data_IF_789340040988
#
_entry.id   IF_789340040988
#
_cell.length_a   1.000
_cell.length_b   1.000
_cell.length_c   1.000
_cell.angle_alpha   90.00
_cell.angle_beta   90.00
_cell.angle_gamma   90.00
#
_symmetry.space_group_name_H-M   'P 1'
#
loop_
_entity.id
_entity.type
_entity.pdbx_description
1 polymer ?
#
# COMPACT_ATOMS: atom_id res chain seq x y z
N UNK A 1 36.20 5.96 -63.32
CA UNK A 1 36.26 7.02 -61.85
C UNK A 1 35.05 6.55 -61.14
N UNK A 2 35.19 6.36 -59.83
CA UNK A 2 33.91 5.86 -58.92
C UNK A 2 34.61 4.68 -57.98
N UNK A 3 35.18 5.20 -56.45
CA UNK A 3 35.50 5.12 -55.74
C UNK A 3 35.67 5.36 -54.39
N UNK A 4 35.53 7.06 -54.01
CA UNK A 4 35.93 8.08 -52.83
C UNK A 4 34.46 8.21 -52.30
N UNK A 5 33.89 7.95 -52.54
CA UNK A 5 32.45 8.56 -52.08
C UNK A 5 31.45 7.14 -51.37
N UNK A 6 32.14 5.90 -51.20
CA UNK A 6 31.70 4.77 -49.99
C UNK A 6 32.31 4.51 -49.09
N UNK A 7 33.48 5.38 -48.78
CA UNK A 7 34.27 5.24 -47.48
C UNK A 7 33.87 6.59 -46.52
N UNK A 8 33.44 7.16 -47.08
CA UNK A 8 32.97 8.61 -45.93
C UNK A 8 31.39 8.08 -45.76
N UNK A 9 30.94 7.40 -46.17
CA UNK A 9 29.26 6.95 -45.88
C UNK A 9 29.41 6.54 -44.51
N UNK A 10 30.44 5.01 -44.57
CA UNK A 10 30.70 3.81 -43.56
C UNK A 10 30.93 4.88 -42.10
N UNK A 11 31.62 5.56 -41.95
CA UNK A 11 32.49 6.29 -40.76
C UNK A 11 31.30 7.15 -40.19
N UNK A 12 30.18 7.73 -40.77
CA UNK A 12 29.30 8.60 -40.35
C UNK A 12 27.98 7.67 -39.73
N UNK A 13 27.36 6.67 -40.98
CA UNK A 13 26.98 5.41 -40.01
C UNK A 13 26.94 5.36 -38.51
N UNK A 14 28.49 4.35 -39.01
CA UNK A 14 28.43 4.02 -37.48
C UNK A 14 28.65 4.97 -36.33
N UNK A 15 29.05 5.83 -36.25
CA UNK A 15 28.73 6.84 -35.67
C UNK A 15 27.00 7.82 -35.38
N UNK A 16 26.29 7.35 -36.22
CA UNK A 16 24.75 7.59 -35.81
C UNK A 16 24.09 6.50 -35.45
N UNK A 17 24.62 4.87 -35.52
CA UNK A 17 24.13 4.14 -34.99
C UNK A 17 24.35 4.15 -32.97
N UNK A 18 26.14 4.62 -32.77
CA UNK A 18 26.44 4.89 -31.03
C UNK A 18 25.99 6.25 -30.61
N UNK A 19 25.78 7.00 -31.29
CA UNK A 19 24.38 7.90 -30.79
C UNK A 19 23.14 7.57 -30.49
N UNK A 20 22.99 6.88 -30.79
CA UNK A 20 21.02 6.08 -31.32
C UNK A 20 21.13 5.16 -30.16
N UNK A 21 22.19 4.16 -30.23
CA UNK A 21 22.38 3.44 -28.79
C UNK A 21 22.31 4.36 -27.40
N UNK A 22 23.19 5.09 -27.34
CA UNK A 22 23.82 6.33 -26.27
C UNK A 22 21.90 7.19 -25.83
N UNK A 23 21.59 7.34 -26.80
CA UNK A 23 20.13 7.60 -26.55
C UNK A 23 18.99 7.06 -25.91
N UNK A 24 18.62 5.45 -26.35
CA UNK A 24 18.38 4.84 -26.13
C UNK A 24 18.51 4.28 -24.77
N UNK A 25 20.09 4.05 -24.35
CA UNK A 25 20.87 4.15 -22.86
C UNK A 25 20.08 4.58 -22.42
N UNK A 26 20.38 5.87 -22.67
CA UNK A 26 19.60 7.18 -21.28
C UNK A 26 18.50 7.24 -21.01
N UNK A 27 17.73 7.01 -22.31
CA UNK A 27 16.34 6.98 -22.49
C UNK A 27 15.97 5.71 -21.38
N UNK A 28 16.00 4.44 -21.52
CA UNK A 28 16.20 3.43 -20.88
C UNK A 28 16.51 3.98 -18.71
N UNK A 29 17.65 4.20 -18.92
CA UNK A 29 18.12 4.77 -17.33
C UNK A 29 17.09 5.78 -16.92
N UNK A 30 16.73 6.59 -17.49
CA UNK A 30 15.77 7.49 -17.42
C UNK A 30 14.27 6.52 -16.83
N UNK A 31 13.92 5.96 -17.73
CA UNK A 31 12.49 5.05 -17.33
C UNK A 31 12.54 4.31 -16.03
N UNK A 32 13.59 3.79 -16.02
CA UNK A 32 14.07 2.82 -14.48
C UNK A 32 14.14 3.60 -13.23
N UNK A 33 15.09 5.08 -13.65
CA UNK A 33 15.04 5.78 -12.20
C UNK A 33 13.48 6.32 -11.72
N UNK A 34 12.50 6.55 -12.82
CA UNK A 34 11.16 7.05 -12.50
C UNK A 34 10.30 5.69 -12.14
N UNK A 35 10.50 4.55 -12.41
CA UNK A 35 9.91 3.60 -12.22
C UNK A 35 9.91 3.10 -10.44
N UNK A 36 11.58 3.00 -10.21
CA UNK A 36 12.20 3.51 -9.14
C UNK A 36 11.46 3.87 -7.91
N UNK A 37 11.12 5.40 -8.73
CA UNK A 37 10.68 6.54 -7.87
C UNK A 37 9.21 6.58 -7.17
N UNK A 38 8.90 5.78 -8.30
CA UNK A 38 7.32 5.44 -7.94
C UNK A 38 6.99 4.24 -7.29
N UNK A 39 7.99 3.28 -7.54
CA UNK A 39 7.68 2.19 -6.25
C UNK A 39 7.75 2.55 -4.73
N UNK A 40 8.68 3.13 -4.79
CA UNK A 40 9.69 3.60 -3.63
C UNK A 40 8.01 4.73 -2.85
N UNK A 41 7.86 5.32 -3.84
CA UNK A 41 6.87 6.15 -3.37
C UNK A 41 5.11 5.58 -3.36
N UNK A 42 5.03 4.72 -3.99
CA UNK A 42 3.88 3.80 -3.19
C UNK A 42 4.24 3.00 -1.86
N UNK A 43 5.31 2.08 -1.70
CA UNK A 43 5.69 1.77 -0.33
C UNK A 43 5.34 2.90 0.95
N UNK A 44 6.06 3.81 0.31
CA UNK A 44 5.67 4.92 1.43
C UNK A 44 4.20 5.31 1.70
N UNK A 45 3.59 5.58 0.51
CA UNK A 45 1.68 5.35 1.01
C UNK A 45 1.39 4.22 1.57
N UNK A 46 1.78 2.82 0.86
CA UNK A 46 1.63 1.88 1.69
C UNK A 46 1.13 2.07 3.41
N UNK A 47 2.69 2.08 4.00
CA UNK A 47 3.35 2.42 5.39
C UNK A 47 2.34 3.32 5.68
N UNK A 48 2.20 4.40 5.35
CA UNK A 48 1.38 5.80 5.63
C UNK A 48 -0.10 5.22 5.65
N UNK A 49 -0.80 4.52 5.10
CA UNK A 49 -1.96 4.20 5.19
C UNK A 49 -2.21 2.65 6.42
N UNK A 50 -1.31 2.10 6.55
CA UNK A 50 -1.57 1.13 7.05
C UNK A 50 -1.28 2.11 9.08
N UNK A 51 -0.69 2.81 9.19
CA UNK A 51 -0.80 3.50 10.05
C UNK A 51 -1.74 4.06 10.83
N UNK A 52 -2.16 4.61 9.78
CA UNK A 52 -3.38 5.59 9.98
C UNK A 52 -4.61 4.69 9.80
N UNK A 53 -4.33 3.71 9.13
CA UNK A 53 -5.63 2.71 10.52
C UNK A 53 -5.06 1.78 11.61
N UNK A 54 -4.02 1.96 11.71
CA UNK A 54 -3.27 1.41 13.40
C UNK A 54 -3.87 1.84 14.03
N UNK A 55 -4.19 3.46 13.89
CA UNK A 55 -4.46 4.82 15.10
C UNK A 55 -5.74 4.25 15.52
N UNK A 56 -6.58 3.97 14.60
CA UNK A 56 -8.05 3.63 14.78
C UNK A 56 -8.63 2.35 15.07
N UNK A 57 -7.62 1.38 14.63
CA UNK A 57 -7.89 0.14 15.51
C UNK A 57 -7.24 -0.16 16.76
N UNK A 58 -6.07 0.71 16.91
CA UNK A 58 -5.64 1.16 17.99
C UNK A 58 -6.46 1.25 19.30
N UNK A 59 -7.21 2.63 19.07
CA UNK A 59 -8.58 3.33 19.39
C UNK A 59 -9.56 2.42 19.93
N UNK A 60 -10.05 1.46 18.88
CA UNK A 60 -11.08 0.49 19.19
C UNK A 60 -10.80 -0.58 19.92
N UNK A 61 -9.72 -1.28 19.52
CA UNK A 61 -8.97 -2.40 20.79
C UNK A 61 -8.49 -1.98 21.85
N UNK A 62 -8.18 -1.07 21.98
CA UNK A 62 -8.05 -0.27 23.57
C UNK A 62 -9.05 0.07 24.05
N UNK A 63 -10.68 0.64 23.47
CA UNK A 63 -11.93 0.43 24.05
C UNK A 63 -12.20 -0.47 24.34
N UNK A 64 -12.41 -1.67 23.25
CA UNK A 64 -12.96 -3.16 23.57
C UNK A 64 -12.29 -3.34 25.04
N UNK A 65 -10.30 -3.65 24.90
CA UNK A 65 -10.27 -4.07 26.43
C UNK A 65 -10.80 -3.82 27.51
N UNK A 66 -10.96 -2.47 27.79
CA UNK A 66 -11.01 -1.51 28.82
C UNK A 66 -12.83 -1.96 29.02
N UNK A 67 -13.50 -2.39 27.95
CA UNK A 67 -14.95 -2.69 28.67
C UNK A 67 -14.81 -4.56 29.15
N UNK A 68 -13.74 -5.29 28.39
CA UNK A 68 -12.78 -6.62 29.33
C UNK A 68 -12.50 -6.53 30.02
N UNK A 69 -12.04 -5.98 30.57
CA UNK A 69 -11.35 -5.59 31.93
C UNK A 69 -12.47 -5.12 32.96
N UNK A 70 -13.22 -4.38 32.61
CA UNK A 70 -14.32 -3.86 33.11
C UNK A 70 -15.34 -5.15 33.67
N UNK A 71 -15.67 -6.04 32.97
CA UNK A 71 -16.60 -7.25 32.80
C UNK A 71 -15.94 -8.00 33.54
N UNK A 72 -15.04 -8.32 33.06
CA UNK A 72 -13.50 -9.37 33.84
C UNK A 72 -13.83 -8.92 35.63
N UNK A 73 -13.57 -7.50 36.01
CA UNK A 73 -13.47 -7.28 37.34
C UNK A 73 -14.94 -7.50 37.77
N UNK A 74 -15.94 -6.77 37.71
CA UNK A 74 -17.46 -7.04 37.93
C UNK A 74 -18.43 -8.42 37.60
N UNK A 75 -17.97 -9.91 37.01
CA UNK A 75 -18.24 -10.78 36.81
C UNK A 75 -17.31 -11.83 37.66
N UNK A 76 -16.10 -11.16 38.16
CA UNK A 76 -15.11 -12.29 38.28
C UNK A 76 -14.73 -13.82 37.70
N UNK A 77 -14.69 -13.38 36.23
CA UNK A 77 -15.02 -14.54 35.10
C UNK A 77 -13.71 -14.38 34.33
N UNK A 78 -12.70 -15.03 34.41
CA UNK A 78 -11.91 -14.82 33.09
C UNK A 78 -11.60 -14.80 31.54
N UNK A 79 -12.85 -15.95 31.33
CA UNK A 79 -13.38 -15.69 30.20
C UNK A 79 -13.74 -14.61 29.64
N UNK A 80 -14.04 -13.09 30.11
CA UNK A 80 -14.17 -11.98 29.49
C UNK A 80 -12.73 -11.00 28.91
N UNK A 81 -11.44 -11.66 29.59
CA UNK A 81 -10.28 -11.65 28.81
C UNK A 81 -10.02 -12.61 27.23
N UNK A 82 -10.64 -13.73 27.21
CA UNK A 82 -10.78 -13.94 25.95
C UNK A 82 -10.15 -13.47 24.90
N UNK A 83 -11.23 -12.42 24.26
CA UNK A 83 -10.86 -11.01 23.19
C UNK A 83 -9.60 -10.55 23.01
N UNK A 84 -9.08 -10.11 24.10
CA UNK A 84 -8.21 -9.76 24.49
C UNK A 84 -6.81 -10.21 23.52
N UNK A 85 -6.41 -11.68 23.73
CA UNK A 85 -5.69 -12.47 23.40
C UNK A 85 -5.25 -12.34 21.30
N UNK A 86 -6.55 -12.45 20.92
CA UNK A 86 -6.86 -12.15 19.22
C UNK A 86 -6.32 -10.79 19.06
N UNK A 87 -7.00 -9.85 20.15
CA UNK A 87 -6.58 -7.93 19.99
C UNK A 87 -5.38 -7.22 19.79
N UNK A 88 -4.63 -8.14 20.80
CA UNK A 88 -3.48 -7.68 21.05
C UNK A 88 -2.91 -8.23 20.32
N UNK A 89 -2.67 -9.90 19.99
CA UNK A 89 -1.64 -10.39 18.63
C UNK A 89 -1.55 -9.30 17.75
N UNK A 90 -3.26 -8.85 17.26
CA UNK A 90 -2.90 -8.73 15.75
C UNK A 90 -2.34 -7.10 16.01
N UNK A 91 -2.91 -6.15 16.96
CA UNK A 91 -2.60 -5.26 16.78
C UNK A 91 -0.72 -4.91 17.36
N UNK A 92 -0.23 -5.78 17.98
CA UNK A 92 1.04 -5.97 18.50
C UNK A 92 1.70 -6.47 16.71
N UNK A 93 1.39 -7.23 15.69
CA UNK A 93 1.87 -7.30 14.77
C UNK A 93 1.86 -5.89 13.22
N UNK A 94 0.23 -5.60 13.67
CA UNK A 94 0.51 -4.12 12.85
C UNK A 94 1.38 -3.21 13.48
N UNK A 95 1.55 -2.84 14.64
CA UNK A 95 2.49 -1.92 15.24
C UNK A 95 3.80 -2.29 14.83
N UNK A 96 4.18 -3.52 14.98
CA UNK A 96 5.67 -3.87 14.44
C UNK A 96 5.90 -4.03 13.14
N UNK A 97 4.58 -4.39 12.41
CA UNK A 97 4.73 -3.99 10.69
C UNK A 97 5.39 -2.51 10.30
N UNK A 98 4.42 -1.56 11.19
CA UNK A 98 4.23 -0.20 10.43
C UNK A 98 5.11 0.63 11.70
N UNK A 99 5.81 0.40 12.62
CA UNK A 99 6.75 0.47 13.05
C UNK A 99 8.24 -0.29 13.81
N UNK A 100 7.98 -1.27 13.48
CA UNK A 100 9.17 -2.33 13.84
C UNK A 100 10.12 -3.13 12.40
N UNK A 101 10.87 -3.97 12.96
CA UNK A 101 11.77 -4.55 11.61
C UNK A 101 10.61 -5.51 10.57
N UNK A 102 9.38 -5.59 10.82
CA UNK A 102 8.81 -6.47 9.95
C UNK A 102 9.01 -6.26 8.69
N UNK A 103 8.99 -5.09 8.45
CA UNK A 103 9.25 -4.85 6.64
C UNK A 103 10.50 -5.43 6.06
N UNK A 104 11.46 -5.26 6.45
CA UNK A 104 13.17 -5.59 6.37
C UNK A 104 13.28 -7.36 6.65
N UNK A 105 12.26 -7.98 7.61
CA UNK A 105 12.28 -9.07 7.68
C UNK A 105 11.46 -9.81 6.40
N UNK A 106 10.14 -9.31 5.95
CA UNK A 106 9.19 -9.52 4.84
C UNK A 106 10.27 -9.24 3.99
N UNK A 107 11.61 -8.36 3.51
CA UNK A 107 12.23 -8.08 2.29
C UNK A 107 13.24 -9.25 2.16
N UNK A 108 13.44 -9.61 3.65
CA UNK A 108 14.86 -10.39 3.22
C UNK A 108 14.17 -11.98 2.52
N UNK A 109 12.79 -12.06 3.50
CA UNK A 109 12.40 -13.19 2.82
C UNK A 109 11.82 -13.27 1.25
N UNK A 110 11.61 -12.09 0.71
CA UNK A 110 10.68 -12.16 -0.71
C UNK A 110 12.56 -12.26 -1.71
N UNK A 111 13.07 -11.07 -0.65
CA UNK A 111 14.72 -11.60 -1.43
C UNK A 111 15.12 -13.01 -1.73
N UNK A 112 14.92 -13.88 -0.63
CA UNK A 112 15.59 -15.56 -0.41
C UNK A 112 14.31 -16.23 -1.94
N UNK A 113 13.39 -15.78 -1.55
CA UNK A 113 11.85 -16.45 -2.59
C UNK A 113 12.30 -16.02 -3.86
N UNK A 114 12.74 -15.01 -4.39
CA UNK A 114 13.20 -14.19 -5.66
C UNK A 114 14.10 -15.10 -5.63
N UNK A 115 15.08 -15.06 -4.84
CA UNK A 115 16.48 -16.03 -5.44
C UNK A 115 16.30 -17.50 -6.00
N UNK A 116 15.63 -17.75 -5.04
CA UNK A 116 14.81 -19.36 -5.58
C UNK A 116 14.24 -19.59 -6.49
N UNK A 117 13.35 -18.80 -6.95
CA UNK A 117 12.23 -18.57 -8.14
C UNK A 117 12.67 -17.69 -9.01
N UNK A 118 13.49 -17.33 -9.91
CA UNK A 118 13.72 -15.79 -10.27
C UNK A 118 13.24 -16.31 -12.13
N UNK A 119 12.49 -17.58 -12.48
CA UNK A 119 12.39 -18.08 -13.52
C UNK A 119 10.60 -17.81 -13.60
N UNK A 120 10.02 -18.24 -12.08
CA UNK A 120 8.67 -18.23 -12.18
C UNK A 120 7.86 -16.62 -11.89
N UNK A 121 8.69 -16.04 -11.03
CA UNK A 121 8.82 -14.29 -10.68
C UNK A 121 8.66 -13.62 -11.55
N UNK A 122 9.58 -13.70 -12.75
CA UNK A 122 9.68 -12.42 -13.58
C UNK A 122 8.47 -12.74 -14.87
N UNK A 123 7.71 -11.62 -14.59
CA UNK A 123 6.87 -11.30 -15.44
C UNK A 123 7.08 -11.02 -17.17
N UNK A 124 6.83 -11.41 -18.23
CA UNK A 124 6.96 -11.35 -19.54
C UNK A 124 7.69 -10.25 -19.99
N UNK A 125 8.24 -9.69 -20.84
CA UNK A 125 8.84 -8.94 -21.28
C UNK A 125 8.24 -8.13 -21.78
N UNK A 126 8.02 -6.80 -20.82
CA UNK A 126 7.45 -5.61 -21.84
C UNK A 126 8.25 -4.44 -22.87
N UNK A 127 7.96 -4.29 -23.65
CA UNK A 127 8.42 -3.80 -24.56
C UNK A 127 8.59 -1.99 -24.34
N UNK A 128 10.39 -1.68 -24.61
CA UNK A 128 11.09 -0.46 -23.49
C UNK A 128 9.84 0.70 -23.70
N UNK A 129 9.76 0.66 -25.20
CA UNK A 129 9.17 1.58 -26.40
C UNK A 129 7.78 2.40 -25.54
N UNK A 130 7.15 1.51 -25.17
CA UNK A 130 5.91 1.87 -24.18
C UNK A 130 5.78 2.38 -22.73
N UNK A 131 6.91 2.53 -22.31
CA UNK A 131 6.81 2.82 -20.69
C UNK A 131 6.61 3.90 -19.89
N UNK A 132 7.06 5.36 -21.06
CA UNK A 132 6.45 6.19 -20.32
C UNK A 132 5.30 6.96 -20.55
N UNK A 133 4.49 6.37 -22.00
CA UNK A 133 3.02 6.36 -21.54
C UNK A 133 2.64 5.44 -20.52
N UNK A 134 2.80 4.31 -20.59
CA UNK A 134 2.11 3.20 -19.25
C UNK A 134 2.68 4.19 -17.93
N UNK A 135 3.50 4.35 -17.57
CA UNK A 135 4.02 5.21 -16.48
C UNK A 135 2.96 6.42 -16.36
N UNK A 136 2.65 7.30 -17.33
CA UNK A 136 1.81 8.40 -16.97
C UNK A 136 0.69 7.48 -16.61
N UNK A 137 0.34 6.73 -17.51
CA UNK A 137 -1.43 6.09 -17.44
C UNK A 137 -1.36 5.25 -16.25
N UNK A 138 -0.17 4.81 -15.44
CA UNK A 138 -0.25 3.73 -14.45
C UNK A 138 -0.40 5.04 -12.88
N UNK A 139 0.18 6.19 -13.42
CA UNK A 139 0.13 7.21 -12.59
C UNK A 139 -1.14 8.06 -12.25
N UNK A 140 -2.27 8.24 -13.60
CA UNK A 140 -3.14 8.54 -13.72
C UNK A 140 -4.47 7.62 -13.31
N UNK A 141 -4.32 6.39 -13.71
CA UNK A 141 -5.21 5.41 -13.14
C UNK A 141 -4.70 5.28 -11.90
N UNK A 142 -3.94 5.54 -11.16
CA UNK A 142 -4.11 5.22 -9.14
C UNK A 142 -4.58 6.63 -8.87
N UNK A 143 -4.67 7.58 -9.54
CA UNK A 143 -5.26 9.12 -8.87
C UNK A 143 -6.84 8.46 -9.28
N UNK A 144 -7.39 8.14 -10.52
CA UNK A 144 -8.85 8.18 -10.96
C UNK A 144 -9.15 6.91 -9.78
N UNK A 145 -8.72 5.92 -9.95
CA UNK A 145 -9.28 4.73 -8.78
C UNK A 145 -9.49 5.45 -7.47
N UNK A 146 -8.17 6.54 -6.99
CA UNK A 146 -8.51 6.57 -5.84
C UNK A 146 -9.96 7.88 -5.62
N UNK A 147 -10.21 8.81 -6.64
CA UNK A 147 -10.76 9.28 -6.88
C UNK A 147 -12.16 8.54 -6.61
N UNK A 148 -12.06 7.97 -7.74
CA UNK A 148 -13.41 6.56 -7.68
C UNK A 148 -13.69 6.20 -6.79
N UNK A 149 -12.56 5.87 -5.55
CA UNK A 149 -12.66 4.85 -4.31
C UNK A 149 -13.57 6.10 -3.54
N UNK A 150 -13.22 7.05 -3.15
CA UNK A 150 -13.71 8.22 -2.24
C UNK A 150 -14.58 8.55 -2.40
N UNK A 151 -15.30 8.84 -3.73
CA UNK A 151 -16.96 9.31 -4.21
C UNK A 151 -17.71 7.60 -3.58
N UNK A 152 -16.67 6.48 -4.35
CA UNK A 152 -18.16 5.47 -3.84
C UNK A 152 -17.79 5.33 -2.17
N UNK A 153 -17.22 5.88 -1.13
CA UNK A 153 -16.99 5.51 -0.01
C UNK A 153 -17.67 6.73 0.23
N UNK A 154 -18.34 8.05 -0.15
CA UNK A 154 -19.33 8.78 -0.14
C UNK A 154 -20.50 8.39 -0.30
N UNK A 155 -20.61 7.57 -0.93
CA UNK A 155 -22.23 6.69 -1.27
C UNK A 155 -22.01 5.85 -0.72
N UNK A 156 -21.38 4.98 -0.24
CA UNK A 156 -21.29 4.01 0.78
C UNK A 156 -22.22 4.58 2.33
N UNK A 157 -21.49 5.23 2.62
CA UNK A 157 -21.54 5.74 4.01
C UNK A 157 -23.09 6.42 4.21
N UNK A 158 -23.80 6.93 3.17
CA UNK A 158 -25.09 7.39 3.34
C UNK A 158 -25.83 5.79 3.80
N UNK A 159 -25.90 5.00 3.07
CA UNK A 159 -26.80 4.25 3.48
C UNK A 159 -26.47 3.40 5.05
N UNK A 160 -25.33 3.25 5.42
CA UNK A 160 -24.30 2.56 6.38
C UNK A 160 -24.61 3.40 7.60
N UNK A 161 -25.05 4.95 7.73
CA UNK A 161 -25.27 5.53 8.61
C UNK A 161 -26.75 5.51 8.84
N UNK A 162 -27.89 5.27 7.62
CA UNK A 162 -28.97 4.83 7.67
C UNK A 162 -28.97 3.75 8.48
N UNK A 163 -28.20 2.74 7.68
CA UNK A 163 -28.78 1.01 8.36
C UNK A 163 -28.35 1.06 9.97
N UNK A 164 -26.76 1.91 10.28
CA UNK A 164 -26.92 1.80 11.47
C UNK A 164 -27.63 2.43 12.44
N UNK A 165 -28.29 3.93 12.04
CA UNK A 165 -29.09 4.92 12.90
C UNK A 165 -30.15 3.80 13.17
N UNK A 166 -31.01 3.01 12.04
CA UNK A 166 -32.06 1.70 12.60
C UNK A 166 -32.05 0.83 13.03
N UNK A 167 -30.86 0.12 12.73
CA UNK A 167 -30.20 -0.65 14.42
C UNK A 167 -30.04 0.14 15.48
N UNK A 168 -29.50 0.76 15.88
CA UNK A 168 -29.66 1.57 16.67
C UNK A 168 -30.82 1.76 17.64
N UNK A 169 -32.08 2.56 16.58
CA UNK A 169 -33.28 2.43 16.65
C UNK A 169 -34.19 1.61 17.67
N UNK A 170 -33.69 0.25 16.72
CA UNK A 170 -34.32 -1.06 17.00
C UNK A 170 -33.94 -1.77 18.50
N UNK A 171 -32.59 -1.14 18.65
CA UNK A 171 -31.99 -2.16 19.47
C UNK A 171 -32.35 -1.15 21.06
N UNK A 172 -32.75 0.46 21.16
CA UNK A 172 -33.18 1.20 21.74
C UNK A 172 -34.51 0.92 22.36
N UNK A 173 -35.38 1.00 21.20
CA UNK A 173 -36.39 0.09 21.33
C UNK A 173 -37.08 -1.35 21.88
N UNK A 174 -36.18 -2.47 21.74
CA UNK A 174 -36.16 -3.42 21.93
C UNK A 174 -35.90 -3.59 23.73
N UNK A 175 -35.02 -2.94 23.79
CA UNK A 175 -34.14 -2.46 25.27
C UNK A 175 -35.10 -1.81 26.07
N UNK A 176 -35.91 -0.85 25.55
CA UNK A 176 -36.60 -0.52 26.30
C UNK A 176 -38.19 -1.07 26.44
N UNK A 177 -38.73 -2.42 25.73
CA UNK A 177 -39.70 -3.30 25.81
C UNK A 177 -39.15 -3.92 26.61
N UNK A 178 -38.22 -4.75 26.98
CA UNK A 178 -37.73 -5.89 27.59
C UNK A 178 -36.94 -5.56 28.94
N UNK A 179 -36.71 -4.72 29.37
CA UNK A 179 -36.46 -3.75 30.15
C UNK A 179 -34.99 -4.14 30.26
N UNK A 180 -34.24 -4.81 29.14
CA UNK A 180 -32.79 -5.10 29.70
C UNK A 180 -31.64 -4.34 29.07
N UNK A 181 -30.27 -3.77 29.93
CA UNK A 181 -29.41 -2.98 29.83
C UNK A 181 -28.62 -3.47 28.51
N UNK A 182 -28.49 -4.85 28.24
CA UNK A 182 -27.64 -5.37 27.44
C UNK A 182 -28.10 -4.94 25.69
N UNK A 183 -28.85 -4.32 25.52
CA UNK A 183 -29.17 -4.10 23.79
C UNK A 183 -28.45 -2.58 24.01
N UNK A 184 -27.73 -2.07 24.90
CA UNK A 184 -26.93 -0.21 24.98
C UNK A 184 -25.60 -1.24 24.41
N UNK A 185 -25.16 -2.21 24.44
CA UNK A 185 -23.93 -3.05 24.38
C UNK A 185 -22.95 -2.93 22.94
N UNK A 186 -24.00 -3.27 21.74
CA UNK A 186 -24.27 -3.16 20.57
C UNK A 186 -23.97 -1.96 20.21
N UNK A 187 -24.39 -0.83 20.88
CA UNK A 187 -24.59 0.99 20.48
C UNK A 187 -23.29 1.39 20.04
N UNK A 188 -22.00 1.35 21.28
CA UNK A 188 -20.80 1.49 20.88
C UNK A 188 -20.41 1.24 19.93
N UNK A 189 -20.06 -0.06 19.46
CA UNK A 189 -19.06 -0.61 18.37
C UNK A 189 -20.00 0.37 17.24
N UNK A 190 -21.40 -0.01 16.76
CA UNK A 190 -21.83 0.83 15.75
C UNK A 190 -21.33 2.26 15.34
N UNK A 191 -21.38 2.87 16.72
CA UNK A 191 -20.93 4.57 16.82
C UNK A 191 -19.87 4.80 16.52
N UNK A 192 -19.05 3.90 16.67
CA UNK A 192 -16.93 3.77 16.69
C UNK A 192 -17.18 3.92 15.17
N UNK A 193 -17.73 2.47 14.62
CA UNK A 193 -17.63 2.05 13.14
C UNK A 193 -17.85 3.31 11.99
N UNK A 194 -18.97 3.67 12.44
CA UNK A 194 -19.24 4.93 11.50
C UNK A 194 -19.06 6.18 11.82
N UNK A 195 -18.35 6.30 12.82
CA UNK A 195 -17.25 7.29 12.95
C UNK A 195 -15.83 7.38 12.28
N UNK A 196 -15.11 6.06 12.65
CA UNK A 196 -13.99 5.54 11.23
C UNK A 196 -14.57 5.98 10.03
N UNK A 197 -15.57 5.28 9.27
CA UNK A 197 -16.17 5.51 8.22
C UNK A 197 -16.48 6.63 7.18
N UNK A 198 -17.03 7.54 8.79
CA UNK A 198 -17.17 9.12 8.15
C UNK A 198 -15.38 9.41 7.82
N UNK A 199 -14.84 9.53 9.18
CA UNK A 199 -13.25 9.96 8.76
C UNK A 199 -12.74 9.83 7.30
N UNK A 200 -12.83 8.30 6.80
CA UNK A 200 -12.57 7.80 5.60
C UNK A 200 -13.44 8.61 4.56
N UNK A 201 -14.48 8.08 4.43
CA UNK A 201 -15.13 9.21 3.36
C UNK A 201 -15.48 10.59 3.57
N UNK A 202 -15.39 11.52 4.32
CA UNK A 202 -15.44 13.16 4.07
C UNK A 202 -14.34 13.58 5.21
N UNK A 203 -13.57 13.10 5.58
CA UNK A 203 -12.30 13.66 6.32
C UNK A 203 -11.21 13.88 5.56
N UNK A 204 -10.28 14.20 6.17
CA UNK A 204 -8.99 14.95 5.55
C UNK A 204 -7.94 13.71 5.74
N UNK A 205 -8.21 12.37 6.05
CA UNK A 205 -7.43 10.71 6.15
C UNK A 205 -6.80 11.13 5.25
N UNK A 206 -6.94 10.94 3.63
CA UNK A 206 -6.18 11.23 2.54
C UNK A 206 -5.06 12.17 2.25
N UNK A 207 -5.39 13.11 3.03
CA UNK A 207 -4.42 13.91 3.41
C UNK A 207 -3.49 13.76 4.07
N UNK A 208 -3.94 13.17 5.29
CA UNK A 208 -2.68 12.90 6.43
C UNK A 208 -1.76 11.73 5.91
N UNK A 209 -2.65 11.03 4.82
CA UNK A 209 -1.79 9.34 4.44
C UNK A 209 -0.61 9.99 3.28
N UNK A 210 -0.57 11.18 2.86
CA UNK A 210 -0.22 11.71 1.66
C UNK A 210 1.20 12.50 2.43
N UNK A 211 0.59 13.32 3.59
CA UNK A 211 1.70 14.02 4.40
C UNK A 211 2.83 12.86 4.90
N UNK A 212 2.43 12.23 5.53
CA UNK A 212 2.79 10.74 6.29
C UNK A 212 3.69 10.45 5.03
N UNK A 213 3.42 9.75 4.46
CA UNK A 213 3.92 9.34 3.29
C UNK A 213 5.11 10.18 2.60
N UNK A 214 5.23 11.46 2.53
CA UNK A 214 5.79 12.41 2.39
C UNK A 214 7.35 12.74 3.14
N UNK A 215 6.64 12.47 4.41
CA UNK A 215 7.62 12.57 5.64
C UNK A 215 8.96 11.60 5.81
N UNK A 216 8.05 10.32 5.38
CA UNK A 216 8.67 8.96 5.05
C UNK A 216 10.10 9.52 3.82
N UNK A 217 9.50 9.81 3.16
CA UNK A 217 10.15 9.79 1.72
C UNK A 217 10.97 11.16 2.42
N UNK A 218 11.02 11.85 2.48
CA UNK A 218 12.12 12.95 3.49
C UNK A 218 12.93 12.36 4.24
N UNK A 219 12.21 11.29 5.13
CA UNK A 219 13.75 10.87 5.81
C UNK A 219 14.53 9.60 5.28
N UNK A 220 14.33 9.41 4.31
CA UNK A 220 15.10 8.27 3.24
C UNK A 220 15.04 6.65 4.63
N UNK A 221 13.97 6.58 5.11
CA UNK A 221 13.48 5.53 6.10
C UNK A 221 14.10 3.87 4.89
N UNK A 222 14.87 3.08 5.35
CA UNK A 222 15.71 2.15 4.92
C UNK A 222 14.29 1.11 4.39
N UNK A 223 13.07 1.22 4.88
CA UNK A 223 12.05 0.06 4.94
C UNK A 223 11.13 0.55 3.08
N UNK A 224 11.47 1.73 2.97
CA UNK A 224 11.48 1.76 1.06
C UNK A 224 12.24 1.65 0.56
N UNK A 225 13.18 0.69 0.73
CA UNK A 225 14.11 0.28 0.00
C UNK A 225 13.76 -1.09 -0.80
N UNK A 226 13.85 -0.73 -2.32
CA UNK A 226 13.24 -2.43 -3.29
C UNK A 226 13.63 -3.43 -2.83
N UNK A 227 13.20 -4.31 -2.52
CA UNK A 227 13.38 -5.74 -2.67
C UNK A 227 14.61 -6.12 -3.52
N UNK A 228 15.88 -6.08 -2.96
CA UNK A 228 16.95 -6.33 -4.13
C UNK A 228 17.80 -5.39 -4.74
N UNK A 229 17.43 -4.08 -4.05
CA UNK A 229 18.35 -2.57 -4.53
C UNK A 229 17.21 -2.36 -5.97
N UNK A 230 18.05 -1.09 -6.73
CA UNK A 230 17.82 -0.35 -8.00
C UNK A 230 18.46 -2.03 -8.87
N UNK A 231 17.00 -1.77 -9.63
CA UNK A 231 17.34 -2.91 -10.77
C UNK A 231 18.24 -2.08 -11.90
N UNK A 232 19.16 -2.72 -12.20
CA UNK A 232 20.46 -2.56 -13.27
C UNK A 232 20.00 -3.08 -14.89
N UNK A 233 20.64 -1.90 -15.05
CA UNK A 233 20.32 -2.57 -17.05
C UNK A 233 21.58 -3.67 -17.15
N UNK A 234 22.93 -4.19 -16.27
CA UNK A 234 23.42 -4.66 -16.21
C UNK A 234 22.90 -6.23 -16.02
N UNK A 235 21.98 -6.17 -14.65
CA UNK A 235 20.90 -7.02 -14.89
C UNK A 235 20.20 -7.61 -15.68
N UNK A 236 19.59 -7.04 -15.92
CA UNK A 236 18.41 -6.98 -17.08
C UNK A 236 19.21 -8.14 -18.12
N UNK A 237 20.43 -7.17 -18.79
CA UNK A 237 21.02 -8.00 -19.79
C UNK A 237 21.29 -9.15 -19.44
N UNK A 238 22.05 -9.57 -18.05
CA UNK A 238 22.48 -11.02 -17.40
C UNK A 238 21.76 -11.96 -17.47
N UNK A 239 20.17 -11.69 -17.53
CA UNK A 239 19.12 -12.18 -17.13
C UNK A 239 18.52 -12.53 -18.87
N UNK A 240 18.74 -11.79 -19.30
CA UNK A 240 18.42 -12.16 -20.91
C UNK A 240 19.54 -12.88 -21.82
N UNK A 241 20.55 -12.84 -21.13
CA UNK A 241 21.73 -13.87 -21.72
C UNK A 241 21.55 -14.98 -21.68
N UNK A 242 20.93 -15.22 -20.21
CA UNK A 242 20.41 -16.79 -19.02
C UNK A 242 19.99 -16.83 -19.81
N UNK A 243 18.22 -16.26 -20.85
CA UNK A 243 17.48 -17.13 -20.57
C UNK A 243 16.70 -17.47 -22.29
N UNK A 244 17.25 -16.35 -22.57
CA UNK A 244 16.96 -16.19 -24.51
C UNK A 244 18.21 -16.64 -26.03
N UNK A 245 19.53 -17.14 -25.47
CA UNK A 245 20.39 -17.59 -25.92
C UNK A 245 20.45 -18.86 -26.49
#
# INVERSE_FOLDING_TARGET
MGGYFSSTASSSSMSHAELYAELEKTRIERQLAIEQLLEHRRRAYKIAEEREKLKWSASGGGVMMVFCLFSWFHHKNMLHLLPIFPTLSYLGYEAHYCYGNKSALIDKAANQIRQENVDELAPTTISVQDIEAEIVLKNLEFAQQRAAKLVKLQDLFTFEFAAAATMGCILLAAGSITKRKDYAIPIAPLVLGVGYRYDNAFGDTHKVVRENAEALLKANDARLKMVGGPLTLKEVDAYRERHFR
#
